data_IF_804849004621
#
_entry.id   IF_804849004621
#
_cell.length_a   1.000
_cell.length_b   1.000
_cell.length_c   1.000
_cell.angle_alpha   90.00
_cell.angle_beta   90.00
_cell.angle_gamma   90.00
#
_symmetry.space_group_name_H-M   'P 1'
#
loop_
_entity.id
_entity.type
_entity.pdbx_description
1 polymer ?
#
# COMPACT_ATOMS: atom_id res chain seq x y z
N UNK A 1 10.03 -6.99 11.04
CA UNK A 1 8.75 -6.63 11.66
C UNK A 1 7.46 -7.08 11.25
N UNK A 2 6.76 -7.60 11.75
CA UNK A 2 4.98 -7.73 11.69
C UNK A 2 4.64 -6.55 11.09
N UNK A 3 3.64 -6.98 9.96
CA UNK A 3 2.94 -5.83 9.53
C UNK A 3 1.92 -5.83 8.58
N UNK A 4 0.80 -5.17 8.18
CA UNK A 4 -0.26 -5.10 7.53
C UNK A 4 0.24 -5.41 6.31
N UNK A 5 0.24 -6.21 5.06
CA UNK A 5 0.53 -5.79 4.01
C UNK A 5 -0.60 -6.27 3.06
N UNK A 6 -1.02 -5.78 1.97
CA UNK A 6 -1.58 -5.98 1.02
C UNK A 6 -1.12 -6.48 -0.32
N UNK A 7 -1.35 -7.67 -0.71
CA UNK A 7 -0.89 -8.48 -1.90
C UNK A 7 -1.57 -9.17 -2.95
N UNK A 8 -2.05 -8.88 -3.62
CA UNK A 8 -2.69 -9.51 -4.85
C UNK A 8 -4.28 -9.02 -4.17
N UNK A 9 -4.11 -7.94 -4.01
CA UNK A 9 -5.89 -7.26 -3.82
C UNK A 9 -6.50 -7.86 -2.58
N UNK A 10 -5.82 -8.39 -1.47
CA UNK A 10 -5.83 -9.53 -0.30
C UNK A 10 -4.90 -8.36 0.73
N UNK A 11 -5.06 -8.10 1.48
CA UNK A 11 -4.86 -7.72 3.02
C UNK A 11 -4.25 -9.05 3.94
N UNK A 12 -3.12 -9.19 4.15
CA UNK A 12 -2.72 -10.21 5.10
C UNK A 12 -1.29 -9.48 6.27
N UNK A 13 -1.67 -10.22 7.18
CA UNK A 13 -0.16 -10.35 7.87
C UNK A 13 0.74 -10.92 7.62
N UNK A 14 2.10 -10.30 7.65
CA UNK A 14 3.36 -11.01 7.08
C UNK A 14 4.53 -10.42 7.61
N UNK A 15 5.93 -11.14 7.94
CA UNK A 15 6.86 -10.77 8.06
C UNK A 15 8.03 -10.27 7.99
N UNK A 16 8.51 -8.75 7.75
CA UNK A 16 9.23 -8.20 6.76
C UNK A 16 10.22 -7.47 6.94
N UNK A 17 11.69 -7.32 6.24
CA UNK A 17 12.56 -6.87 7.10
C UNK A 17 12.03 -5.88 7.59
N UNK A 18 12.85 -5.28 8.86
CA UNK A 18 12.53 -3.99 8.89
C UNK A 18 13.47 -2.82 8.07
N UNK A 19 12.65 -1.61 8.19
CA UNK A 19 12.95 -0.60 6.92
C UNK A 19 14.75 -0.04 7.48
N UNK A 20 15.64 0.39 6.77
CA UNK A 20 17.02 0.99 6.57
C UNK A 20 16.89 2.50 6.08
N UNK A 21 16.93 3.57 7.70
CA UNK A 21 16.36 5.12 6.77
C UNK A 21 17.56 5.32 6.30
N UNK A 22 17.50 6.46 5.03
CA UNK A 22 18.17 7.05 4.47
C UNK A 22 18.85 8.10 5.29
N UNK A 23 19.47 8.92 4.23
CA UNK A 23 19.92 10.46 4.91
C UNK A 23 18.76 11.36 5.64
N UNK A 24 18.68 12.02 6.17
CA UNK A 24 17.25 12.28 6.64
C UNK A 24 15.90 11.86 6.87
N UNK A 25 16.24 10.62 6.95
CA UNK A 25 14.57 9.62 7.43
C UNK A 25 15.02 9.35 8.58
N UNK A 26 13.87 9.41 9.57
CA UNK A 26 13.51 8.49 10.66
C UNK A 26 13.02 6.76 11.16
N UNK A 27 13.93 5.73 11.89
CA UNK A 27 12.71 4.75 11.79
C UNK A 27 12.21 4.74 13.01
N UNK A 28 10.24 4.84 12.93
CA UNK A 28 9.69 4.94 13.91
C UNK A 28 8.80 3.79 14.51
N UNK A 29 8.89 3.42 15.63
CA UNK A 29 8.10 2.04 16.23
C UNK A 29 6.50 2.64 16.66
N UNK A 30 5.69 1.79 15.48
CA UNK A 30 4.28 2.09 16.24
C UNK A 30 3.80 1.47 17.38
N UNK A 31 3.17 2.26 17.86
CA UNK A 31 2.34 2.38 19.03
C UNK A 31 1.01 1.64 18.72
N UNK A 32 0.17 2.65 17.92
CA UNK A 32 -1.32 2.11 17.35
C UNK A 32 -1.00 3.12 16.08
N UNK A 33 -2.06 2.13 15.20
CA UNK A 33 -2.50 3.00 14.10
C UNK A 33 -4.07 2.19 13.26
N UNK A 34 -4.37 3.48 12.85
CA UNK A 34 -6.41 2.95 12.64
C UNK A 34 -6.46 2.43 11.45
N UNK A 35 -7.18 2.14 10.21
CA UNK A 35 -7.28 1.45 9.40
C UNK A 35 -8.20 3.16 8.34
N UNK A 36 -7.56 3.59 7.26
CA UNK A 36 -7.77 4.82 6.68
C UNK A 36 -8.78 4.28 6.13
N UNK A 37 -10.60 4.53 5.37
CA UNK A 37 -11.20 4.16 4.50
C UNK A 37 -10.65 4.18 3.08
N UNK A 38 -9.69 5.53 2.70
CA UNK A 38 -8.58 4.63 1.97
C UNK A 38 -8.28 3.68 1.16
N UNK A 39 -7.87 2.66 2.68
CA UNK A 39 -7.11 1.62 2.03
C UNK A 39 -8.11 0.77 2.09
N UNK A 40 -9.14 0.84 2.45
CA UNK A 40 -10.47 -0.12 2.19
C UNK A 40 -11.12 0.23 0.81
N UNK A 41 -10.89 1.10 0.42
CA UNK A 41 -11.29 1.79 -1.60
C UNK A 41 -9.97 1.15 -2.44
N UNK A 42 -8.64 1.20 -1.60
CA UNK A 42 -7.56 0.40 -2.16
C UNK A 42 -8.32 -0.49 -2.69
N UNK A 43 -8.17 -1.84 -1.60
CA UNK A 43 -8.39 -3.05 -1.59
C UNK A 43 -9.36 -3.53 -2.24
N UNK A 44 -10.56 -2.72 -2.34
CA UNK A 44 -11.84 -3.16 -3.26
C UNK A 44 -12.22 -2.81 -4.15
N UNK A 45 -11.39 -1.72 -4.84
CA UNK A 45 -11.60 -0.89 -6.01
C UNK A 45 -10.05 -0.95 -7.04
N UNK A 46 -9.27 -1.06 -6.49
CA UNK A 46 -7.96 -0.42 -6.50
C UNK A 46 -7.33 -1.22 -8.05
N UNK A 47 -7.93 -2.39 -8.07
CA UNK A 47 -7.71 -3.16 -9.31
C UNK A 47 -8.15 -2.77 -10.71
N UNK A 48 -9.55 -2.33 -10.47
CA UNK A 48 -10.21 -1.52 -11.30
C UNK A 48 -9.80 0.07 -11.70
N UNK A 49 -9.20 0.63 -10.90
CA UNK A 49 -8.92 2.12 -10.97
C UNK A 49 -7.58 1.81 -11.22
N UNK A 50 -6.42 1.28 -11.36
CA UNK A 50 -5.04 0.78 -11.82
C UNK A 50 -5.51 0.42 -13.53
N UNK A 51 -6.36 -0.52 -13.65
CA UNK A 51 -6.80 -0.72 -15.19
C UNK A 51 -7.25 0.27 -15.86
N UNK A 52 -7.76 0.96 -14.84
CA UNK A 52 -8.70 2.41 -15.76
C UNK A 52 -8.15 3.27 -16.09
N UNK A 53 -6.29 3.28 -15.40
CA UNK A 53 -5.85 4.40 -15.39
C UNK A 53 -4.99 3.85 -16.69
N UNK A 54 -4.41 2.75 -16.67
CA UNK A 54 -3.67 2.32 -18.07
C UNK A 54 -4.18 2.51 -19.41
N UNK A 55 -5.62 1.71 -19.48
CA UNK A 55 -6.76 2.49 -20.77
C UNK A 55 -6.54 4.02 -20.89
N UNK A 56 -6.70 4.43 -19.80
CA UNK A 56 -6.76 6.28 -20.32
C UNK A 56 -5.10 6.81 -20.62
N UNK A 57 -4.38 6.06 -20.42
CA UNK A 57 -2.64 6.73 -20.39
C UNK A 57 -2.17 6.43 -21.72
N UNK A 58 -2.95 4.83 -22.25
CA UNK A 58 -2.38 4.27 -23.55
C UNK A 58 -3.42 5.06 -24.37
N UNK A 59 -4.66 5.59 -24.39
CA UNK A 59 -5.55 6.58 -25.46
C UNK A 59 -5.52 7.68 -25.31
N UNK A 60 -4.23 7.96 -24.67
CA UNK A 60 -3.86 9.95 -24.34
C UNK A 60 -3.13 10.13 -25.76
N UNK A 61 -2.78 9.20 -26.63
CA UNK A 61 -1.81 9.18 -27.92
C UNK A 61 -2.52 9.74 -28.78
#
# INVERSE_FOLDING_TARGET
>A
MRAAVMRDWSLRVDDIPDPVPGGGQVLTRVLACGICGSDLHMLVHGEESRRLNEELSDGAG
#
